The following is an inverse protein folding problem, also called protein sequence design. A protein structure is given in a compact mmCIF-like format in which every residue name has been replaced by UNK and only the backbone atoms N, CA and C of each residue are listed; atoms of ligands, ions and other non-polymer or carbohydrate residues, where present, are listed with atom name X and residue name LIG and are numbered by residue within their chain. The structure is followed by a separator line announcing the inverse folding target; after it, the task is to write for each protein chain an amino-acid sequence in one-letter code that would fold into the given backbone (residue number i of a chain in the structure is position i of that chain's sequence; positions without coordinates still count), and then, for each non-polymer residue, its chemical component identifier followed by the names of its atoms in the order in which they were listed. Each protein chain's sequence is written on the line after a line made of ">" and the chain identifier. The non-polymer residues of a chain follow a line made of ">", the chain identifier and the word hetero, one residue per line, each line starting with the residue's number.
data_IF_612838904071
#
_entry.id   IF_612838904071
#
_cell.length_a   1.000
_cell.length_b   1.000
_cell.length_c   1.000
_cell.angle_alpha   90.00
_cell.angle_beta   90.00
_cell.angle_gamma   90.00
#
_symmetry.space_group_name_H-M   'P 1'
#
loop_
_entity.id
_entity.type
_entity.pdbx_description
1 polymer ?
#
# COMPACT_ATOMS: atom_id res chain seq x y z
N UNK A 1 -19.22 -21.01 13.30
CA UNK A 1 -17.65 -21.80 12.54
C UNK A 1 -16.62 -20.05 11.97
N UNK A 2 -15.94 -19.63 12.76
CA UNK A 2 -15.06 -18.72 12.53
C UNK A 2 -13.75 -19.03 11.37
N UNK A 3 -13.19 -18.68 10.35
CA UNK A 3 -12.32 -18.28 9.82
C UNK A 3 -10.90 -17.80 10.76
N UNK A 4 -10.77 -18.75 11.62
CA UNK A 4 -9.59 -18.36 12.68
C UNK A 4 -8.11 -18.51 11.95
N UNK A 5 -7.81 -18.97 10.55
CA UNK A 5 -6.68 -18.76 10.03
C UNK A 5 -6.15 -17.52 9.43
N UNK A 6 -5.59 -16.73 10.72
CA UNK A 6 -4.77 -15.44 9.99
C UNK A 6 -4.55 -15.28 9.12
N UNK A 7 -3.99 -15.15 7.42
CA UNK A 7 -3.15 -14.80 6.49
C UNK A 7 -2.68 -13.87 6.63
N UNK A 8 -1.02 -13.56 6.69
CA UNK A 8 -0.18 -12.57 6.46
C UNK A 8 -0.24 -12.05 4.76
N UNK A 9 -0.51 -11.30 4.38
CA UNK A 9 -0.27 -10.82 2.70
C UNK A 9 0.57 -10.00 2.51
N UNK A 10 1.63 -9.74 1.69
CA UNK A 10 2.65 -8.44 1.30
C UNK A 10 2.31 -8.06 0.19
N UNK A 11 1.78 -7.12 -0.09
CA UNK A 11 1.77 -6.80 -1.78
C UNK A 11 2.90 -5.34 -1.87
N UNK A 12 3.87 -5.68 -2.69
CA UNK A 12 4.82 -5.10 -3.18
C UNK A 12 4.32 -3.94 -4.93
N UNK A 13 4.64 -2.93 -4.98
CA UNK A 13 4.20 -1.79 -6.56
C UNK A 13 5.76 -1.10 -5.95
N UNK A 14 5.91 -0.40 -7.41
CA UNK A 14 6.53 0.72 -7.53
C UNK A 14 5.91 2.25 -7.22
N UNK A 15 7.13 2.33 -6.59
CA UNK A 15 6.44 4.47 -6.33
C UNK A 15 6.40 5.16 -7.50
N UNK A 16 5.52 5.77 -7.32
CA UNK A 16 4.95 6.87 -8.66
C UNK A 16 6.40 7.74 -8.95
N UNK A 17 6.80 7.95 -9.94
CA UNK A 17 8.49 8.81 -9.98
C UNK A 17 7.70 10.26 -9.77
N UNK A 18 6.53 10.97 -8.93
CA UNK A 18 6.25 12.16 -8.78
C UNK A 18 6.50 12.12 -7.33
N UNK A 19 7.28 12.77 -6.80
CA UNK A 19 7.42 13.21 -5.07
C UNK A 19 5.72 13.84 -4.48
N UNK A 20 5.41 13.79 -3.54
CA UNK A 20 4.32 14.07 -2.86
C UNK A 20 3.82 13.00 -2.32
N UNK A 21 2.73 13.63 -1.15
CA UNK A 21 1.55 12.52 -0.69
C UNK A 21 0.63 11.96 -1.58
N UNK A 22 0.82 10.69 -2.31
CA UNK A 22 -0.61 9.77 -2.88
C UNK A 22 -1.26 9.02 -1.91
N UNK A 23 -2.66 9.14 -2.52
CA UNK A 23 -4.20 8.67 -1.75
C UNK A 23 -4.12 7.36 -2.48
N UNK A 24 -3.89 6.13 -1.65
CA UNK A 24 -4.24 5.21 -2.46
C UNK A 24 -5.45 4.46 -1.39
N UNK A 25 -6.10 3.55 -2.22
CA UNK A 25 -7.26 2.62 -1.56
C UNK A 25 -7.31 1.05 -1.93
N UNK A 26 -6.83 0.22 -0.50
CA UNK A 26 -7.34 -1.12 -0.65
C UNK A 26 -8.12 -1.51 -0.55
N UNK A 27 -8.46 -2.38 -1.42
CA UNK A 27 -9.79 -2.88 -1.51
C UNK A 27 -9.54 -4.91 -1.04
N UNK A 28 -10.05 -5.39 0.06
CA UNK A 28 -10.07 -6.56 -0.03
C UNK A 28 -11.46 -7.34 -0.64
N UNK A 29 -11.74 -7.78 -1.26
CA UNK A 29 -13.07 -8.15 -1.89
C UNK A 29 -13.43 -9.94 -1.84
N UNK A 30 -14.62 -10.44 -2.15
CA UNK A 30 -14.77 -11.43 -1.65
C UNK A 30 -15.29 -11.89 -3.00
N UNK A 31 -14.94 -12.96 -3.53
CA UNK A 31 -15.71 -13.83 -5.30
C UNK A 31 -16.93 -14.68 -4.78
N UNK A 32 -16.97 -14.65 -3.52
CA UNK A 32 -17.90 -16.19 -3.37
C UNK A 32 -18.98 -15.24 -2.53
N UNK A 33 -18.73 -13.94 -2.02
CA UNK A 33 -19.73 -13.66 -1.24
C UNK A 33 -20.33 -11.73 -0.88
N UNK A 34 -21.43 -11.51 -1.27
CA UNK A 34 -22.05 -9.98 -1.95
C UNK A 34 -22.01 -9.44 -0.32
N UNK A 35 -21.52 -8.03 -0.68
CA UNK A 35 -21.77 -7.65 0.77
C UNK A 35 -20.27 -7.22 1.61
N UNK A 36 -19.62 -8.36 1.83
CA UNK A 36 -17.85 -8.42 2.29
C UNK A 36 -17.02 -7.77 1.89
N UNK A 37 -17.11 -6.89 0.87
CA UNK A 37 -16.64 -5.96 0.27
C UNK A 37 -16.04 -5.15 1.83
N UNK A 38 -14.01 -4.57 1.71
CA UNK A 38 -13.94 -3.47 2.81
C UNK A 38 -13.05 -2.79 1.67
N UNK A 39 -13.27 -1.42 1.90
CA UNK A 39 -12.36 -0.62 1.22
C UNK A 39 -11.41 0.49 2.34
N UNK A 40 -10.05 -0.04 2.43
CA UNK A 40 -9.41 1.08 3.08
C UNK A 40 -8.62 2.37 2.23
N UNK A 41 -8.76 3.71 2.37
CA UNK A 41 -8.12 4.54 2.24
C UNK A 41 -6.69 4.59 3.02
N UNK A 42 -5.63 4.65 2.03
CA UNK A 42 -4.19 5.16 3.00
C UNK A 42 -3.79 6.10 2.05
N UNK A 43 -3.36 7.10 2.97
CA UNK A 43 -1.65 7.91 2.26
C UNK A 43 -0.89 7.73 2.33
N UNK A 44 0.23 7.45 1.25
CA UNK A 44 1.68 7.23 1.00
C UNK A 44 2.29 8.31 0.38
N UNK A 45 3.07 8.46 1.73
CA UNK A 45 3.78 9.70 1.13
C UNK A 45 5.42 9.49 0.64
N UNK A 46 5.57 9.94 -0.80
CA UNK A 46 6.27 9.80 -1.71
C UNK A 46 7.65 10.71 -1.53
N UNK A 47 8.87 10.07 -0.66
CA UNK A 47 9.32 11.18 -0.76
C UNK A 47 10.34 11.59 -2.31
N UNK A 48 10.79 12.52 -2.30
CA UNK A 48 12.06 12.89 -3.74
C UNK A 48 12.83 12.42 -3.46
N UNK A 49 13.53 11.77 -4.42
CA UNK A 49 14.82 10.94 -4.75
C UNK A 49 15.91 11.41 -4.37
N UNK A 50 16.01 12.83 -2.98
CA UNK A 50 17.61 13.04 -2.45
C UNK A 50 18.35 12.57 -3.28
N UNK A 51 19.44 13.04 -4.61
CA UNK A 51 20.77 12.91 -4.64
C UNK A 51 21.57 13.07 -3.37
N UNK A 52 21.46 11.89 -2.67
CA UNK A 52 22.19 11.65 -1.32
C UNK A 52 23.87 11.95 -2.04
N UNK A 53 24.42 12.69 -2.61
CA UNK A 53 25.66 12.76 -3.44
C UNK A 53 26.46 12.77 -1.58
N UNK A 54 26.64 11.74 -0.84
CA UNK A 54 27.56 12.05 0.25
C UNK A 54 28.98 12.07 -0.29
N UNK A 55 29.55 13.00 -0.53
CA UNK A 55 30.62 13.52 -0.45
C UNK A 55 31.29 13.84 1.02
N UNK A 56 31.97 12.67 1.16
CA UNK A 56 32.46 12.15 2.57
C UNK A 56 34.03 13.39 2.20
N UNK A 57 34.38 14.45 2.88
CA UNK A 57 35.60 14.42 3.39
C UNK A 57 36.44 14.24 4.39
#
# INVERSE_FOLDING_TARGET
>A
MSLQNKAKVKLDFQAPSEAGEKLYTLYFMSDSYLGYDQEYSLSVDVEESGTEDHMEE
#
